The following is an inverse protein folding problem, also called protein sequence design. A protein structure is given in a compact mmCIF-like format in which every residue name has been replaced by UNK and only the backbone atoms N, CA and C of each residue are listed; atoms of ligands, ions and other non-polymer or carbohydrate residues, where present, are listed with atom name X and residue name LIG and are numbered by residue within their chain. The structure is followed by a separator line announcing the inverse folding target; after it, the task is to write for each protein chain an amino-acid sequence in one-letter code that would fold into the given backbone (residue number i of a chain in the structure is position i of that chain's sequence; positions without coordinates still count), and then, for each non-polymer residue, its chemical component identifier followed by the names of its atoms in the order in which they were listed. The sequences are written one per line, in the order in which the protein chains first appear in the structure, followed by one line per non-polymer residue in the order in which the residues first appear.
data_IF_800956543277
#
_entry.id   IF_800956543277
#
_cell.length_a   1.000
_cell.length_b   1.000
_cell.length_c   1.000
_cell.angle_alpha   90.00
_cell.angle_beta   90.00
_cell.angle_gamma   90.00
#
_symmetry.space_group_name_H-M   'P 1'
#
loop_
_entity.id
_entity.type
_entity.pdbx_description
1 polymer ?
#
# COMPACT_ATOMS: atom_id res chain seq x y z
N UNK A 1 55.98 -84.88 -43.91
CA UNK A 1 56.88 -83.94 -44.32
C UNK A 1 55.91 -82.62 -43.06
N UNK A 2 56.47 -82.45 -41.88
CA UNK A 2 56.07 -81.41 -41.13
C UNK A 2 54.98 -80.26 -41.53
N UNK A 3 54.04 -79.64 -40.74
CA UNK A 3 54.07 -78.98 -39.78
C UNK A 3 52.68 -79.14 -38.73
N UNK A 4 52.42 -80.52 -38.09
CA UNK A 4 51.62 -79.57 -36.51
C UNK A 4 51.27 -78.24 -36.29
N UNK A 5 50.87 -78.26 -35.31
CA UNK A 5 49.93 -79.01 -34.38
C UNK A 5 48.95 -78.09 -33.70
N UNK A 6 47.80 -78.76 -33.45
CA UNK A 6 46.76 -78.15 -32.57
C UNK A 6 46.90 -78.21 -31.43
N UNK A 7 46.25 -77.37 -30.22
CA UNK A 7 45.50 -77.77 -28.84
C UNK A 7 44.76 -76.82 -28.56
N UNK A 8 43.29 -77.47 -28.35
CA UNK A 8 42.57 -77.96 -27.12
C UNK A 8 41.73 -77.07 -26.06
N UNK A 9 40.62 -77.54 -25.80
CA UNK A 9 39.72 -78.19 -25.26
C UNK A 9 39.78 -77.12 -23.60
N UNK A 10 38.75 -77.12 -22.95
CA UNK A 10 37.63 -77.82 -22.88
C UNK A 10 36.49 -76.75 -21.71
N UNK A 11 35.11 -77.10 -21.34
CA UNK A 11 34.63 -76.96 -20.37
C UNK A 11 34.48 -77.41 -19.55
N UNK A 12 33.82 -77.42 -18.02
CA UNK A 12 33.57 -78.09 -17.22
C UNK A 12 33.18 -77.08 -15.61
N UNK A 13 32.51 -76.80 -15.30
CA UNK A 13 30.92 -78.16 -14.57
C UNK A 13 31.54 -77.82 -12.79
N UNK A 14 30.14 -77.28 -12.24
CA UNK A 14 29.74 -77.38 -10.82
C UNK A 14 30.73 -77.45 -9.73
N UNK A 15 30.45 -76.84 -8.43
CA UNK A 15 30.57 -77.57 -7.39
C UNK A 15 29.93 -76.44 -6.24
N UNK A 16 29.15 -76.82 -5.42
CA UNK A 16 28.61 -76.48 -3.82
C UNK A 16 29.36 -76.38 -2.54
N UNK A 17 29.79 -75.24 -2.02
CA UNK A 17 30.16 -75.17 -0.98
C UNK A 17 29.64 -74.15 0.66
N UNK A 18 28.88 -75.13 1.43
CA UNK A 18 28.42 -74.25 2.38
C UNK A 18 28.82 -74.34 4.02
N UNK A 19 28.25 -73.21 4.62
CA UNK A 19 28.51 -73.20 6.12
C UNK A 19 29.71 -72.75 6.78
N UNK A 20 29.82 -71.75 8.15
CA UNK A 20 28.71 -71.35 8.74
C UNK A 20 29.70 -69.99 9.06
N UNK A 21 29.48 -69.01 10.21
CA UNK A 21 28.21 -69.19 11.47
C UNK A 21 28.27 -67.42 11.83
N UNK A 22 27.09 -67.77 12.90
CA UNK A 22 27.07 -66.64 13.79
C UNK A 22 26.67 -65.16 13.62
N UNK A 23 25.99 -64.46 13.91
CA UNK A 23 25.17 -63.09 14.48
C UNK A 23 23.57 -62.90 14.67
N UNK A 24 22.85 -63.14 16.00
CA UNK A 24 21.66 -62.73 16.58
C UNK A 24 22.05 -61.39 16.66
N UNK A 25 20.37 -60.51 17.14
CA UNK A 25 19.27 -60.62 16.73
C UNK A 25 18.72 -59.22 16.67
N UNK A 26 17.72 -58.73 16.44
CA UNK A 26 16.67 -57.99 16.78
C UNK A 26 16.47 -56.16 16.39
N UNK A 27 15.57 -55.93 16.21
CA UNK A 27 15.05 -54.56 16.10
C UNK A 27 15.13 -53.38 15.18
N UNK A 28 13.04 -53.89 15.20
CA UNK A 28 13.28 -52.62 13.23
C UNK A 28 12.53 -51.31 14.15
N UNK A 29 13.49 -50.12 13.23
CA UNK A 29 12.60 -49.04 12.69
C UNK A 29 12.50 -48.43 11.48
N UNK A 30 11.34 -48.38 11.53
CA UNK A 30 11.35 -47.37 9.98
C UNK A 30 11.97 -46.51 9.66
N UNK A 31 13.20 -46.33 9.11
CA UNK A 31 13.91 -44.85 8.71
C UNK A 31 13.29 -45.00 7.37
N UNK A 32 12.80 -43.64 7.55
CA UNK A 32 12.60 -42.79 6.73
C UNK A 32 14.06 -42.68 5.37
N UNK A 33 13.43 -42.32 4.15
CA UNK A 33 14.18 -42.35 3.17
C UNK A 33 15.33 -41.31 3.09
N UNK A 34 16.87 -41.05 2.52
CA UNK A 34 17.73 -39.58 3.14
C UNK A 34 16.82 -38.50 2.30
N UNK A 35 16.86 -37.54 3.50
CA UNK A 35 17.17 -36.06 2.39
C UNK A 35 18.33 -35.64 1.83
N UNK A 36 18.34 -36.04 0.66
CA UNK A 36 19.22 -35.60 0.02
C UNK A 36 18.99 -34.59 -1.11
N UNK A 37 20.13 -33.59 -0.61
CA UNK A 37 20.65 -32.08 -1.30
C UNK A 37 19.90 -32.01 -2.67
N UNK A 38 18.95 -30.59 -2.96
CA UNK A 38 19.14 -29.78 -3.64
C UNK A 38 18.65 -28.77 -4.07
N UNK A 39 19.50 -27.78 -3.18
CA UNK A 39 19.30 -26.37 -3.46
C UNK A 39 19.39 -25.83 -4.89
N UNK A 40 17.70 -25.58 -4.88
CA UNK A 40 17.70 -23.99 -6.16
C UNK A 40 16.61 -23.25 -5.90
N UNK A 41 17.00 -21.88 -5.38
CA UNK A 41 16.13 -20.89 -4.64
C UNK A 41 16.92 -19.76 -5.66
N UNK A 42 15.99 -18.97 -6.46
CA UNK A 42 16.23 -18.19 -7.57
C UNK A 42 16.27 -17.07 -6.36
N UNK A 43 17.08 -16.02 -6.28
CA UNK A 43 16.94 -15.00 -4.86
C UNK A 43 16.76 -13.33 -5.84
N UNK A 44 16.33 -12.64 -5.80
CA UNK A 44 16.88 -11.26 -5.77
C UNK A 44 18.89 -11.47 -5.70
N UNK A 45 19.46 -10.45 -6.46
CA UNK A 45 20.78 -10.82 -6.53
C UNK A 45 21.02 -11.09 -5.03
N UNK A 46 21.79 -11.82 -4.29
CA UNK A 46 22.57 -11.79 -3.37
C UNK A 46 21.25 -11.81 -2.17
N UNK A 47 19.81 -11.64 -2.25
CA UNK A 47 18.86 -11.44 -1.16
C UNK A 47 18.51 -12.73 -0.65
N UNK A 48 17.38 -12.82 0.59
CA UNK A 48 16.56 -13.48 0.79
C UNK A 48 15.04 -13.88 0.56
N UNK A 49 14.73 -14.71 1.07
CA UNK A 49 12.82 -14.56 1.30
C UNK A 49 11.98 -13.58 2.24
N UNK A 50 11.60 -13.08 1.88
CA UNK A 50 10.67 -12.42 2.70
C UNK A 50 9.67 -13.26 3.79
N UNK A 51 9.26 -13.44 4.62
CA UNK A 51 8.56 -13.67 5.98
C UNK A 51 7.43 -12.94 5.59
N UNK A 52 5.90 -14.60 5.37
CA UNK A 52 5.02 -13.58 5.43
C UNK A 52 4.18 -12.49 6.80
N UNK A 53 3.85 -11.15 6.04
CA UNK A 53 3.35 -9.91 6.76
C UNK A 53 4.65 -9.48 7.28
N UNK A 54 6.30 -9.91 6.92
CA UNK A 54 7.43 -8.97 7.14
C UNK A 54 7.09 -7.62 6.58
N UNK A 55 6.85 -7.27 5.70
CA UNK A 55 6.33 -6.38 4.60
C UNK A 55 5.10 -6.65 3.98
N UNK A 56 4.27 -5.53 4.96
CA UNK A 56 2.60 -5.90 4.66
C UNK A 56 1.83 -4.58 3.48
N UNK A 57 2.58 -3.60 3.51
CA UNK A 57 2.61 -2.52 2.57
C UNK A 57 2.95 -2.74 0.72
N UNK A 58 3.79 -3.93 0.31
CA UNK A 58 4.32 -4.58 -0.75
C UNK A 58 3.28 -5.08 -1.41
N UNK A 59 3.02 -4.29 -2.68
CA UNK A 59 2.50 -4.27 -3.98
C UNK A 59 3.14 -5.36 -5.46
N UNK A 60 2.46 -6.04 -6.02
CA UNK A 60 3.26 -6.41 -7.41
C UNK A 60 1.89 -5.95 -8.06
N UNK A 61 2.40 -5.59 -9.66
CA UNK A 61 1.18 -4.40 -10.15
C UNK A 61 1.20 -5.28 -11.77
N UNK A 62 0.00 -5.72 -12.26
CA UNK A 62 -0.03 -6.84 -13.20
C UNK A 62 1.21 -6.76 -14.73
N UNK A 63 2.22 -5.62 -14.96
CA UNK A 63 2.41 -4.90 -15.77
C UNK A 63 4.25 -5.20 -15.55
N UNK A 64 4.55 -5.86 -14.55
CA UNK A 64 5.66 -6.84 -14.19
C UNK A 64 6.39 -5.78 -13.10
N UNK A 65 6.08 -4.42 -12.69
CA UNK A 65 6.48 -3.45 -11.69
C UNK A 65 5.95 -3.64 -9.99
N UNK A 66 6.58 -3.09 -9.17
CA UNK A 66 6.46 -3.18 -7.98
C UNK A 66 5.81 -1.95 -7.46
N UNK A 67 5.51 -1.63 -6.01
CA UNK A 67 4.77 -0.43 -5.40
C UNK A 67 4.90 -0.80 -4.12
N UNK A 68 3.96 0.19 -3.56
CA UNK A 68 3.71 -0.11 -1.93
C UNK A 68 2.47 1.06 -1.77
N UNK A 69 1.80 0.15 -0.63
CA UNK A 69 0.40 0.57 0.06
C UNK A 69 0.96 2.47 0.61
N UNK A 70 0.87 3.21 0.08
CA UNK A 70 0.70 4.78 0.07
C UNK A 70 -0.44 4.97 1.28
N UNK A 71 -1.81 4.79 1.23
CA UNK A 71 -2.55 4.91 1.67
C UNK A 71 -3.42 3.53 1.10
N UNK A 72 -4.32 3.49 2.03
CA UNK A 72 -5.60 2.11 1.72
C UNK A 72 -6.33 1.78 0.42
N UNK A 73 -6.27 2.88 -0.60
CA UNK A 73 -6.23 2.54 -1.92
C UNK A 73 -5.70 3.29 -2.86
N UNK A 74 -4.39 3.96 -2.61
CA UNK A 74 -3.18 4.55 -3.26
C UNK A 74 -1.93 3.92 -3.06
N UNK A 75 -1.71 2.94 -4.62
CA UNK A 75 -0.63 2.74 -4.11
C UNK A 75 1.15 3.62 -4.69
N UNK A 76 1.80 3.97 -4.41
CA UNK A 76 2.98 4.60 -4.80
C UNK A 76 3.95 3.67 -5.79
N UNK A 77 4.61 4.13 -7.07
CA UNK A 77 4.92 3.00 -7.78
C UNK A 77 6.10 4.05 -8.76
N UNK A 78 6.64 3.70 -10.07
CA UNK A 78 7.51 3.68 -11.12
C UNK A 78 6.39 4.90 -11.88
N UNK A 79 6.86 5.84 -12.54
CA UNK A 79 6.33 7.06 -13.32
C UNK A 79 6.50 6.03 -14.85
N UNK A 80 7.85 5.37 -14.60
CA UNK A 80 7.78 4.29 -16.02
C UNK A 80 6.87 3.12 -16.32
N UNK A 81 6.25 2.86 -14.70
CA UNK A 81 5.64 2.03 -14.71
C UNK A 81 4.25 2.00 -15.56
N UNK A 82 3.99 3.32 -15.31
CA UNK A 82 2.66 3.28 -15.42
C UNK A 82 2.41 4.21 -17.32
N UNK A 83 1.03 4.30 -17.51
CA UNK A 83 0.66 4.69 -18.61
C UNK A 83 0.34 6.58 -18.03
N UNK A 84 -0.13 7.48 -19.38
CA UNK A 84 -0.14 8.77 -19.06
C UNK A 84 -1.34 8.78 -17.96
N UNK A 85 -1.11 10.03 -17.40
CA UNK A 85 -2.31 10.68 -16.25
C UNK A 85 -3.74 10.28 -16.62
N UNK A 86 -4.25 9.70 -16.36
CA UNK A 86 -5.96 9.47 -16.10
C UNK A 86 -6.65 7.82 -16.03
N UNK A 87 -8.49 7.86 -16.12
CA UNK A 87 -8.62 6.92 -15.81
C UNK A 87 -8.27 5.74 -15.89
N UNK A 88 -8.24 4.80 -15.68
CA UNK A 88 -8.17 3.03 -16.09
C UNK A 88 -8.39 1.99 -15.17
N UNK A 89 -8.60 0.84 -15.98
CA UNK A 89 -8.93 -0.22 -14.76
C UNK A 89 -7.86 -1.09 -15.20
N UNK A 90 -7.50 -0.72 -16.35
CA UNK A 90 -6.03 -2.29 -16.54
C UNK A 90 -5.07 -2.54 -16.13
N UNK A 91 -4.69 -1.96 -14.53
CA UNK A 91 -3.37 -2.26 -13.69
C UNK A 91 -4.10 -2.93 -12.78
N UNK A 92 -3.57 -4.78 -12.55
CA UNK A 92 -4.34 -5.90 -11.93
C UNK A 92 -3.26 -5.10 -10.62
N UNK A 93 -3.77 -5.22 -9.44
CA UNK A 93 -3.18 -4.59 -8.04
C UNK A 93 -2.84 -6.04 -7.12
N UNK A 94 -1.87 -7.22 -6.60
CA UNK A 94 -1.77 -7.67 -5.61
C UNK A 94 -0.63 -7.37 -4.16
N UNK A 95 -1.10 -8.14 -3.24
CA UNK A 95 -0.73 -7.25 -2.10
C UNK A 95 -1.11 -8.52 -1.12
N UNK A 96 -0.46 -8.13 0.27
CA UNK A 96 -1.37 -9.37 1.44
C UNK A 96 -0.51 -10.35 1.17
N UNK A 97 0.31 -10.91 0.50
CA UNK A 97 0.83 -12.29 0.22
C UNK A 97 2.33 -12.39 -0.42
N UNK A 98 3.13 -12.83 0.48
CA UNK A 98 4.71 -12.94 -0.01
C UNK A 98 4.71 -14.33 -1.26
N UNK A 99 3.59 -15.27 -1.54
CA UNK A 99 3.81 -15.76 -2.65
C UNK A 99 2.95 -15.29 -3.41
N UNK A 100 2.86 -14.95 -5.19
CA UNK A 100 1.80 -15.11 -5.72
C UNK A 100 1.31 -15.83 -6.36
N UNK A 101 1.00 -17.06 -6.18
CA UNK A 101 0.12 -18.05 -6.44
C UNK A 101 -0.99 -18.37 -4.86
N UNK A 102 -0.53 -17.70 -4.34
CA UNK A 102 -1.49 -17.88 -2.67
C UNK A 102 -2.71 -17.44 -3.11
N UNK A 103 -3.75 -18.12 -3.08
CA UNK A 103 -5.00 -18.17 -3.15
C UNK A 103 -5.69 -17.13 -2.45
N UNK A 104 -5.15 -16.68 -1.12
CA UNK A 104 -5.60 -15.84 -0.10
C UNK A 104 -5.36 -14.32 -0.71
N UNK A 105 -4.26 -14.40 -1.30
CA UNK A 105 -3.41 -12.98 -2.04
C UNK A 105 -4.98 -11.81 -2.33
N UNK A 106 -4.38 -10.71 -1.79
CA UNK A 106 -5.49 -9.73 -2.13
C UNK A 106 -5.36 -9.26 -3.33
N UNK A 107 -6.50 -8.93 -3.91
CA UNK A 107 -6.49 -8.51 -5.51
C UNK A 107 -7.34 -7.35 -6.01
N UNK A 108 -6.89 -5.94 -6.41
CA UNK A 108 -7.49 -5.20 -6.81
C UNK A 108 -7.38 -4.85 -8.14
N UNK A 109 -8.08 -3.77 -8.45
CA UNK A 109 -7.70 -3.07 -9.85
C UNK A 109 -7.49 -1.72 -10.06
N UNK A 110 -7.23 -0.72 -10.84
CA UNK A 110 -6.43 0.43 -10.65
C UNK A 110 -8.44 1.10 -11.01
N UNK A 111 -8.06 2.37 -11.01
CA UNK A 111 -9.46 3.44 -11.21
C UNK A 111 -8.87 4.36 -11.91
N UNK A 112 -7.70 4.69 -11.15
CA UNK A 112 -6.85 6.10 -12.10
C UNK A 112 -5.54 6.05 -11.61
N UNK A 113 -4.88 6.61 -12.62
CA UNK A 113 -3.33 6.91 -12.87
C UNK A 113 -2.76 7.93 -12.16
N UNK A 114 -2.24 8.56 -11.90
CA UNK A 114 -1.84 9.73 -11.43
C UNK A 114 -0.40 9.82 -11.95
N UNK A 115 0.47 10.22 -13.01
CA UNK A 115 1.93 10.02 -13.35
C UNK A 115 2.26 11.23 -13.01
N UNK A 116 4.00 11.75 -12.44
CA UNK A 116 4.11 12.77 -12.67
C UNK A 116 4.28 13.79 -13.63
N UNK A 117 3.98 14.73 -13.47
CA UNK A 117 3.70 15.38 -14.71
C UNK A 117 5.71 16.23 -15.39
N UNK A 118 6.34 16.08 -14.24
CA UNK A 118 7.58 16.18 -14.56
C UNK A 118 8.64 15.01 -15.18
N UNK A 119 7.88 13.87 -15.53
CA UNK A 119 8.72 12.88 -16.08
C UNK A 119 8.77 12.83 -17.28
N UNK A 120 8.78 14.03 -18.01
CA UNK A 120 9.77 14.05 -18.97
C UNK A 120 11.32 14.32 -18.57
N UNK A 121 11.57 14.46 -17.14
CA UNK A 121 12.41 14.16 -16.53
C UNK A 121 12.61 12.97 -16.19
N UNK A 122 13.68 11.88 -16.79
CA UNK A 122 13.35 10.38 -16.07
C UNK A 122 13.72 10.92 -14.44
N UNK A 123 14.68 11.50 -14.10
CA UNK A 123 14.98 11.29 -12.62
C UNK A 123 13.55 11.83 -12.17
N UNK A 124 12.61 12.45 -12.44
CA UNK A 124 11.23 12.64 -11.62
C UNK A 124 10.39 11.30 -11.60
N UNK A 125 10.66 9.86 -11.41
CA UNK A 125 9.75 8.88 -11.82
C UNK A 125 9.49 8.40 -10.56
N UNK A 126 8.11 9.16 -10.40
CA UNK A 126 7.29 8.68 -9.68
C UNK A 126 5.48 8.82 -10.04
N UNK A 127 4.86 7.87 -9.47
CA UNK A 127 3.17 7.40 -9.93
C UNK A 127 2.31 6.86 -8.67
N UNK A 128 1.45 7.58 -8.90
CA UNK A 128 -0.03 7.02 -8.17
C UNK A 128 -0.79 6.25 -8.94
N UNK A 129 -0.98 5.09 -8.07
CA UNK A 129 -2.41 3.99 -8.54
C UNK A 129 -3.33 4.30 -7.39
N UNK A 130 -4.61 5.19 -7.76
CA UNK A 130 -5.35 4.73 -7.52
C UNK A 130 -6.51 2.97 -7.69
N UNK A 131 -6.80 2.58 -6.24
CA UNK A 131 -7.43 1.18 -6.21
C UNK A 131 -8.77 1.46 -6.30
N UNK A 132 -9.60 0.53 -6.68
CA UNK A 132 -11.10 0.40 -7.29
C UNK A 132 -11.61 0.20 -6.06
N UNK A 133 -10.91 0.02 -4.36
CA UNK A 133 -11.77 -0.53 -3.74
C UNK A 133 -10.45 -0.64 -2.53
N UNK A 134 -10.44 -0.18 -1.16
CA UNK A 134 -9.39 0.28 0.03
C UNK A 134 -9.15 -1.53 0.40
N UNK A 135 -7.76 -1.60 0.53
CA UNK A 135 -7.05 -2.58 1.44
C UNK A 135 -6.88 -2.04 2.82
N UNK A 136 -7.62 -2.41 3.65
CA UNK A 136 -7.77 -1.96 5.14
C UNK A 136 -6.71 -3.08 6.01
N UNK A 137 -6.75 -4.19 5.61
CA UNK A 137 -5.60 -5.03 6.44
C UNK A 137 -4.81 -5.33 6.53
N UNK A 138 -4.03 -4.15 5.63
CA UNK A 138 -2.88 -4.62 5.80
C UNK A 138 -1.99 -2.48 6.29
N UNK A 139 -0.50 -3.05 6.94
CA UNK A 139 0.14 -1.70 7.14
C UNK A 139 0.67 -0.81 5.85
N UNK A 140 0.87 0.20 6.03
CA UNK A 140 0.68 1.50 4.60
C UNK A 140 2.32 1.95 5.45
N UNK A 141 3.20 1.98 3.87
CA UNK A 141 4.05 3.06 4.17
C UNK A 141 4.24 4.51 3.81
N UNK A 142 4.40 4.77 4.85
CA UNK A 142 4.89 6.15 5.27
C UNK A 142 5.69 6.62 4.73
N UNK A 143 5.65 7.82 3.58
CA UNK A 143 7.16 8.35 2.85
C UNK A 143 8.20 9.08 3.94
N UNK A 144 9.37 9.56 3.30
CA UNK A 144 10.30 10.21 3.45
C UNK A 144 9.90 11.72 3.36
N UNK A 145 10.23 12.57 4.11
CA UNK A 145 9.26 13.90 3.90
C UNK A 145 10.87 14.97 4.00
N UNK A 146 11.90 14.56 4.45
CA UNK A 146 12.98 15.42 4.66
C UNK A 146 14.54 14.47 4.43
N UNK A 147 15.37 14.73 4.14
CA UNK A 147 16.82 14.02 3.65
C UNK A 147 17.69 13.30 5.08
N UNK A 148 16.60 13.37 5.76
CA UNK A 148 17.38 12.71 6.84
C UNK A 148 17.24 11.40 6.99
N UNK A 149 16.84 10.95 6.16
CA UNK A 149 16.71 9.11 6.09
C UNK A 149 17.15 8.49 4.89
N UNK A 150 18.15 9.78 3.82
CA UNK A 150 18.63 9.17 2.53
C UNK A 150 20.15 8.82 2.85
N UNK A 151 20.55 7.97 3.70
CA UNK A 151 21.68 7.59 4.05
C UNK A 151 21.68 6.08 4.91
N UNK A 152 22.44 5.71 4.48
CA UNK A 152 22.74 4.37 5.92
C UNK A 152 22.38 3.02 4.93
N UNK A 153 21.93 2.16 5.60
CA UNK A 153 21.64 1.08 4.98
C UNK A 153 19.76 0.87 4.28
N UNK A 154 19.88 0.43 3.48
CA UNK A 154 18.20 0.44 2.63
C UNK A 154 18.00 -0.77 2.86
N UNK A 155 16.54 -1.60 2.83
CA UNK A 155 15.79 -2.99 2.37
C UNK A 155 15.43 -1.95 1.31
N UNK A 156 15.35 -2.94 0.12
CA UNK A 156 14.45 -3.22 -0.91
C UNK A 156 14.35 -4.81 -1.34
N UNK A 157 12.79 -4.97 -1.65
CA UNK A 157 11.68 -6.08 -2.06
C UNK A 157 10.89 -6.16 -2.62
N UNK A 158 11.24 -7.28 -3.57
CA UNK A 158 9.79 -7.07 -4.76
C UNK A 158 10.16 -9.21 -5.44
N UNK A 159 9.14 -8.72 -6.00
CA UNK A 159 9.39 -10.11 -6.45
C UNK A 159 9.87 -10.34 -8.49
N UNK A 160 10.77 -9.27 -8.52
CA UNK A 160 11.77 -9.14 -9.93
C UNK A 160 12.85 -10.29 -9.86
N UNK A 161 13.54 -10.47 -11.20
CA UNK A 161 14.41 -11.32 -11.26
C UNK A 161 15.33 -11.55 -10.56
N UNK A 162 15.09 -13.35 -10.23
CA UNK A 162 16.93 -13.29 -9.19
C UNK A 162 17.97 -12.76 -9.57
N UNK A 163 18.43 -13.00 -10.91
CA UNK A 163 19.71 -12.76 -11.40
C UNK A 163 19.33 -11.58 -12.51
N UNK A 164 20.04 -11.05 -13.07
CA UNK A 164 20.23 -10.15 -14.41
C UNK A 164 19.61 -11.20 -15.40
N UNK A 165 18.78 -10.61 -16.31
CA UNK A 165 18.16 -11.59 -17.58
C UNK A 165 17.47 -12.58 -16.65
N UNK A 166 17.16 -12.81 -15.65
CA UNK A 166 16.32 -14.25 -14.93
C UNK A 166 14.59 -13.84 -15.23
N UNK A 167 14.14 -15.13 -14.72
CA UNK A 167 12.58 -14.89 -14.64
C UNK A 167 12.15 -14.14 -13.60
N UNK A 168 11.03 -13.82 -13.33
CA UNK A 168 10.40 -13.12 -12.64
C UNK A 168 10.49 -14.21 -11.39
N UNK A 169 9.98 -13.76 -10.12
CA UNK A 169 9.79 -14.99 -9.03
C UNK A 169 8.86 -15.06 -8.57
N UNK A 170 8.08 -16.09 -7.83
CA UNK A 170 6.89 -16.54 -7.54
C UNK A 170 7.27 -15.90 -5.49
N UNK A 171 7.73 -15.59 -5.18
CA UNK A 171 8.19 -15.76 -4.07
C UNK A 171 8.69 -13.97 -3.63
N UNK A 172 8.43 -13.63 -2.80
CA UNK A 172 8.66 -12.61 -2.05
C UNK A 172 10.55 -12.42 -1.88
N UNK A 173 10.97 -11.40 -2.20
CA UNK A 173 12.77 -11.28 -1.75
C UNK A 173 12.67 -10.25 -0.97
N UNK A 174 13.99 -9.81 -0.26
CA UNK A 174 14.43 -8.91 0.46
C UNK A 174 15.89 -8.61 0.30
N UNK A 175 16.81 -7.69 0.19
CA UNK A 175 17.93 -7.31 0.01
C UNK A 175 18.42 -6.17 1.00
N UNK A 176 19.42 -6.15 1.28
CA UNK A 176 19.80 -4.63 2.05
C UNK A 176 21.05 -3.89 1.30
N UNK A 177 20.88 -2.60 0.76
CA UNK A 177 21.67 -2.14 0.22
C UNK A 177 21.89 -0.88 0.44
N UNK A 178 23.61 -0.67 0.88
CA UNK A 178 24.33 0.53 1.15
C UNK A 178 23.51 1.62 0.41
N UNK A 179 23.69 3.14 0.97
CA UNK A 179 23.63 4.16 0.48
C UNK A 179 25.08 4.54 -0.08
N UNK A 180 24.89 5.09 -1.36
CA UNK A 180 26.36 5.38 -2.12
C UNK A 180 25.85 6.82 -2.80
N UNK A 181 26.79 8.22 -2.53
CA UNK A 181 26.80 9.38 -2.44
C UNK A 181 26.52 9.65 -3.84
N UNK A 182 25.95 10.66 -4.01
CA UNK A 182 25.93 11.67 -5.50
C UNK A 182 27.11 11.58 -6.24
N UNK A 183 28.14 11.73 -5.58
CA UNK A 183 29.71 12.37 -5.90
C UNK A 183 30.46 10.38 -6.99
N UNK A 184 29.86 9.61 -5.46
CA UNK A 184 30.76 8.29 -5.92
C UNK A 184 29.70 7.78 -7.09
N UNK A 185 28.46 7.78 -6.89
CA UNK A 185 27.07 7.29 -8.16
C UNK A 185 27.69 7.65 -9.60
N UNK A 186 27.73 9.03 -9.50
CA UNK A 186 28.11 10.15 -11.21
C UNK A 186 29.74 9.21 -11.79
N UNK A 187 30.15 8.58 -10.80
CA UNK A 187 31.63 7.81 -11.15
C UNK A 187 31.13 6.82 -12.38
N UNK A 188 29.76 6.30 -11.99
CA UNK A 188 28.97 5.35 -13.18
C UNK A 188 28.47 5.92 -14.16
N UNK A 189 27.55 6.94 -13.65
CA UNK A 189 26.28 7.39 -14.24
C UNK A 189 26.84 9.33 -14.59
N UNK A 190 27.12 9.82 -15.41
CA UNK A 190 27.39 11.09 -15.62
C UNK A 190 25.66 11.82 -15.76
N UNK A 191 25.07 10.87 -16.12
CA UNK A 191 23.75 11.45 -16.34
C UNK A 191 22.49 11.93 -14.96
N UNK A 192 23.07 11.12 -14.13
CA UNK A 192 22.63 11.15 -12.32
C UNK A 192 22.25 12.38 -12.18
N UNK A 193 20.90 12.68 -12.18
CA UNK A 193 20.42 13.81 -10.99
C UNK A 193 20.34 14.54 -9.60
N UNK A 194 21.45 14.76 -9.08
CA UNK A 194 21.60 14.86 -7.45
C UNK A 194 20.20 15.78 -6.96
N UNK A 195 19.84 14.84 -6.34
CA UNK A 195 18.65 15.50 -4.97
C UNK A 195 17.45 15.20 -5.93
N UNK A 196 17.55 14.09 -7.07
CA UNK A 196 16.05 13.77 -7.21
C UNK A 196 15.96 12.72 -7.25
N UNK A 197 17.65 11.98 -7.98
CA UNK A 197 17.85 10.77 -7.71
C UNK A 197 18.49 10.05 -6.26
N UNK A 198 18.55 8.78 -5.77
CA UNK A 198 19.78 8.26 -5.45
C UNK A 198 20.08 6.91 -5.31
N UNK A 199 21.23 7.06 -5.10
CA UNK A 199 21.86 5.66 -5.11
C UNK A 199 22.19 4.52 -4.10
N UNK A 200 21.90 3.41 -4.48
CA UNK A 200 22.29 2.48 -3.50
C UNK A 200 22.93 1.17 -3.88
N UNK A 201 23.47 0.21 -3.25
CA UNK A 201 24.24 -1.11 -3.37
C UNK A 201 25.59 -1.04 -2.92
N UNK A 202 26.49 -2.38 -2.85
CA UNK A 202 27.72 -2.21 -2.84
C UNK A 202 28.77 -2.40 -4.11
N UNK A 203 29.40 -1.03 -3.78
CA UNK A 203 29.74 -0.60 -5.00
C UNK A 203 30.72 -1.80 -5.35
N UNK A 204 31.72 -1.85 -4.29
CA UNK A 204 32.81 -2.91 -4.88
C UNK A 204 32.90 -4.05 -5.03
N UNK A 205 31.83 -5.07 -4.45
CA UNK A 205 31.50 -6.14 -4.76
C UNK A 205 30.17 -6.13 -5.57
N UNK A 206 29.40 -5.35 -5.91
CA UNK A 206 28.40 -5.70 -6.83
C UNK A 206 27.72 -6.64 -5.52
N UNK A 207 27.06 -7.69 -6.16
CA UNK A 207 26.36 -8.84 -5.66
C UNK A 207 25.07 -8.63 -5.26
N UNK A 208 24.26 -7.65 -4.49
CA UNK A 208 23.09 -7.57 -4.59
C UNK A 208 22.61 -6.15 -4.87
N UNK A 209 21.38 -6.43 -5.35
CA UNK A 209 20.83 -4.99 -5.87
C UNK A 209 19.06 -4.91 -6.38
N UNK A 210 18.47 -4.31 -6.72
CA UNK A 210 17.09 -4.86 -7.24
C UNK A 210 17.29 -4.88 -8.80
N UNK A 211 16.47 -5.74 -9.28
CA UNK A 211 16.62 -6.66 -10.59
C UNK A 211 15.27 -6.52 -11.45
N UNK A 212 14.80 -7.04 -12.54
CA UNK A 212 13.77 -6.97 -13.79
C UNK A 212 13.39 -7.19 -13.24
N UNK A 213 11.76 -6.61 -12.64
CA UNK A 213 10.71 -6.54 -11.99
C UNK A 213 9.94 -6.45 -10.86
N UNK A 214 11.41 -5.66 -10.00
CA UNK A 214 11.26 -4.83 -9.13
C UNK A 214 11.04 -3.06 -9.24
N UNK A 215 10.84 -2.88 -10.32
CA UNK A 215 11.23 -1.57 -10.97
C UNK A 215 9.23 -0.88 -10.15
N UNK A 216 9.99 0.36 -9.69
CA UNK A 216 8.53 0.94 -9.10
C UNK A 216 8.43 0.47 -7.89
N UNK A 217 9.05 -0.46 -7.06
CA UNK A 217 8.90 -1.05 -5.94
C UNK A 217 9.75 0.13 -4.93
N UNK A 218 9.39 -0.29 -3.48
CA UNK A 218 9.87 0.68 -2.48
C UNK A 218 11.23 0.59 -1.70
N UNK A 219 12.41 1.30 -2.21
CA UNK A 219 13.53 1.32 -1.20
C UNK A 219 13.00 2.39 0.51
N UNK A 220 13.06 1.07 1.90
CA UNK A 220 12.98 1.83 2.44
C UNK A 220 13.79 1.25 3.69
N UNK A 221 13.54 2.27 4.78
CA UNK A 221 14.39 1.94 6.14
C UNK A 221 13.57 2.05 7.50
N UNK A 222 14.15 1.95 8.31
CA UNK A 222 13.91 2.07 9.67
C UNK A 222 13.78 3.64 10.28
N UNK A 223 13.26 4.28 10.54
CA UNK A 223 13.02 5.71 11.38
C UNK A 223 13.50 5.34 12.67
N UNK A 224 13.51 7.05 13.22
CA UNK A 224 14.11 6.56 14.70
C UNK A 224 13.19 5.78 15.38
N UNK A 225 11.35 5.68 15.28
CA UNK A 225 10.74 5.00 16.09
C UNK A 225 10.84 3.42 16.23
N UNK A 226 11.78 3.01 14.77
CA UNK A 226 11.73 1.65 14.56
C UNK A 226 10.51 1.44 13.01
N UNK A 227 10.05 2.20 13.03
CA UNK A 227 8.92 1.97 11.81
C UNK A 227 9.53 2.37 10.74
N UNK A 228 8.69 1.64 9.24
CA UNK A 228 9.08 1.75 7.96
C UNK A 228 8.97 2.69 7.51
N UNK A 229 10.06 3.33 6.47
CA UNK A 229 9.89 4.22 6.06
C UNK A 229 10.48 4.51 4.82
N UNK A 230 9.57 4.68 3.87
CA UNK A 230 10.27 4.44 2.19
C UNK A 230 10.96 6.08 1.51
N UNK A 231 12.01 6.08 1.49
CA UNK A 231 13.01 6.25 0.88
C UNK A 231 13.45 6.53 -0.47
N UNK A 232 12.73 5.79 -1.72
CA UNK A 232 13.26 5.62 -2.84
C UNK A 232 12.55 5.30 -3.16
N UNK A 233 11.83 4.94 -4.86
CA UNK A 233 11.88 4.28 -5.22
C UNK A 233 12.49 3.62 -6.69
N UNK A 234 12.16 2.02 -6.90
CA UNK A 234 13.63 1.46 -7.92
C UNK A 234 13.16 2.01 -9.27
N UNK A 235 14.40 2.60 -10.01
CA UNK A 235 13.75 3.61 -11.33
C UNK A 235 14.80 3.09 -11.95
N UNK A 236 15.66 3.00 -12.00
CA UNK A 236 16.86 2.21 -12.99
C UNK A 236 18.35 2.11 -12.81
N UNK A 237 18.77 1.38 -13.82
CA UNK A 237 20.59 0.92 -13.01
C UNK A 237 20.94 0.44 -14.64
N UNK A 238 22.36 0.04 -14.62
CA UNK A 238 23.17 -0.48 -15.78
C UNK A 238 23.32 -2.21 -15.19
N UNK A 239 22.64 -3.09 -15.59
CA UNK A 239 22.75 -4.28 -14.93
C UNK A 239 21.84 -4.37 -13.97
N UNK A 240 22.01 -5.54 -13.03
CA UNK A 240 22.06 -5.80 -11.84
C UNK A 240 23.19 -6.49 -10.93
N UNK A 241 23.41 -5.78 -9.72
CA UNK A 241 24.10 -6.24 -8.77
C UNK A 241 25.58 -6.09 -9.08
N UNK A 242 25.71 -5.34 -10.20
CA UNK A 242 27.47 -5.46 -10.79
C UNK A 242 28.28 -4.44 -10.51
N UNK A 243 29.37 -4.68 -9.93
CA UNK A 243 30.33 -3.80 -9.23
C UNK A 243 30.28 -2.51 -9.83
N UNK A 244 30.33 -1.46 -9.30
CA UNK A 244 30.57 0.16 -9.82
C UNK A 244 29.59 0.21 -10.21
N UNK A 245 27.99 -0.32 -10.56
CA UNK A 245 26.98 -0.02 -11.13
C UNK A 245 25.77 -0.29 -10.15
N UNK A 246 25.56 0.64 -9.07
CA UNK A 246 24.59 0.64 -8.16
C UNK A 246 23.24 0.56 -8.54
N UNK A 247 21.90 0.44 -8.10
CA UNK A 247 20.56 0.92 -8.51
C UNK A 247 20.84 2.46 -8.14
N UNK A 248 19.65 3.03 -8.75
CA UNK A 248 19.20 4.34 -9.00
C UNK A 248 17.67 3.97 -8.35
N UNK A 249 17.65 5.35 -7.71
CA UNK A 249 16.26 5.25 -7.27
C UNK A 249 15.61 6.64 -7.36
N UNK A 250 14.50 6.87 -7.20
CA UNK A 250 13.65 8.28 -7.56
C UNK A 250 14.09 8.73 -5.98
N UNK A 251 14.41 9.83 -5.63
CA UNK A 251 14.50 10.05 -4.01
C UNK A 251 12.92 10.67 -3.04
N UNK A 252 12.72 10.07 -2.72
CA UNK A 252 11.35 10.72 -2.63
C UNK A 252 11.43 11.24 -1.67
N UNK A 253 11.87 11.86 -0.59
CA UNK A 253 11.98 13.14 0.61
C UNK A 253 11.82 14.20 -0.76
N UNK A 254 12.66 14.63 -1.80
CA UNK A 254 12.02 15.74 -2.62
C UNK A 254 11.11 15.63 -3.38
N UNK A 255 10.50 14.99 -3.90
CA UNK A 255 8.85 14.55 -4.26
C UNK A 255 8.20 14.53 -3.44
N UNK A 256 8.25 14.32 -1.90
CA UNK A 256 7.28 14.36 -0.92
C UNK A 256 6.18 14.94 -1.10
N UNK A 257 6.40 16.33 -1.34
CA UNK A 257 5.19 17.52 -1.37
C UNK A 257 4.62 17.00 -2.39
N UNK A 258 5.11 17.08 -3.77
CA UNK A 258 4.01 16.77 -4.70
C UNK A 258 3.15 15.24 -4.73
N UNK A 259 4.16 14.17 -4.11
CA UNK A 259 3.51 13.18 -3.88
C UNK A 259 2.08 13.01 -3.19
N UNK A 260 2.11 14.13 -1.36
CA UNK A 260 1.25 14.16 -1.06
C UNK A 260 0.16 14.83 -1.75
N UNK A 261 0.41 16.14 -2.46
CA UNK A 261 -0.60 16.77 -3.41
C UNK A 261 -1.03 16.26 -4.51
N UNK A 262 -0.30 15.56 -5.13
CA UNK A 262 -1.10 14.66 -6.16
C UNK A 262 -2.44 13.47 -5.23
N UNK A 263 -1.57 13.10 -4.11
CA UNK A 263 -2.70 11.78 -3.72
C UNK A 263 -3.84 12.19 -2.89
N UNK A 264 -3.54 13.83 -2.79
CA UNK A 264 -4.80 14.27 -2.00
C UNK A 264 -5.84 14.79 -3.32
N UNK A 265 -4.93 14.69 -4.59
CA UNK A 265 -6.30 15.12 -5.81
C UNK A 265 -6.38 13.70 -6.59
N UNK A 266 -6.43 12.77 -6.09
CA UNK A 266 -6.85 11.82 -6.89
C UNK A 266 -8.47 11.65 -7.15
N UNK A 267 -9.07 11.18 -7.88
CA UNK A 267 -10.39 10.80 -7.99
C UNK A 267 -11.11 9.70 -7.16
N UNK A 268 -11.57 10.25 -6.15
CA UNK A 268 -12.33 9.42 -5.39
C UNK A 268 -11.27 8.48 -4.09
N UNK A 269 -10.21 9.66 -4.05
CA UNK A 269 -9.08 9.47 -3.03
C UNK A 269 -9.57 9.64 -1.44
N UNK A 270 -8.75 8.83 -1.02
CA UNK A 270 -8.74 9.20 1.02
C UNK A 270 -8.06 10.21 0.60
N UNK A 271 -8.12 10.89 1.02
CA UNK A 271 -7.51 12.08 2.09
C UNK A 271 -8.97 13.02 2.35
N UNK A 272 -8.67 13.94 2.84
CA UNK A 272 -9.72 14.70 3.53
C UNK A 272 -10.43 15.38 2.93
N UNK A 273 -11.94 14.86 2.93
CA UNK A 273 -12.94 14.91 1.53
C UNK A 273 -13.86 15.79 2.09
N UNK A 274 -13.70 17.29 1.01
CA UNK A 274 -14.90 17.57 0.68
C UNK A 274 -15.87 16.54 0.15
N UNK A 275 -16.66 15.99 0.93
CA UNK A 275 -17.85 15.17 0.56
C UNK A 275 -18.65 14.23 0.92
N UNK A 276 -17.82 13.93 2.20
CA UNK A 276 -18.62 12.63 2.14
C UNK A 276 -19.70 13.14 3.30
N UNK A 277 -20.73 12.41 3.01
CA UNK A 277 -22.05 12.35 3.32
C UNK A 277 -22.22 11.08 4.37
N UNK A 278 -22.48 11.67 5.93
CA UNK A 278 -23.09 11.46 6.86
C UNK A 278 -24.57 11.23 7.35
N UNK A 279 -25.25 10.39 7.68
CA UNK A 279 -26.56 10.37 8.05
C UNK A 279 -26.78 9.90 9.04
N UNK A 280 -27.64 10.61 9.94
CA UNK A 280 -28.88 9.79 11.11
C UNK A 280 -30.05 9.89 10.84
N UNK A 281 -30.76 8.50 10.16
CA UNK A 281 -32.43 8.44 10.27
C UNK A 281 -33.23 8.49 10.86
N UNK A 282 -32.86 8.15 12.35
CA UNK A 282 -33.40 7.82 13.35
C UNK A 282 -34.86 8.93 14.12
N UNK A 283 -35.52 8.89 13.82
CA UNK A 283 -36.22 9.80 15.12
C UNK A 283 -36.03 10.39 15.96
N UNK A 284 -36.07 11.70 16.32
CA UNK A 284 -35.65 12.19 17.80
C UNK A 284 -37.16 13.71 17.49
N UNK A 285 -38.04 12.89 18.89
CA UNK A 285 -38.96 13.57 19.40
C UNK A 285 -38.14 15.21 19.75
N UNK A 286 -39.02 16.40 19.29
CA UNK A 286 -39.64 18.04 19.34
C UNK A 286 -40.25 18.27 20.59
N UNK A 287 -39.60 17.95 21.85
CA UNK A 287 -40.89 18.47 22.91
C UNK A 287 -41.23 19.58 23.04
N UNK A 288 -42.21 20.26 23.01
CA UNK A 288 -42.97 21.62 23.03
C UNK A 288 -41.91 22.39 24.17
N UNK A 289 -41.63 23.24 24.00
CA UNK A 289 -40.61 24.46 24.58
C UNK A 289 -39.28 23.76 24.99
N UNK A 290 -38.90 22.74 24.46
CA UNK A 290 -37.55 21.66 24.85
C UNK A 290 -36.79 21.59 23.57
N UNK A 291 -35.70 21.00 24.01
CA UNK A 291 -34.54 20.96 23.15
C UNK A 291 -34.03 19.13 22.71
N UNK A 292 -33.88 18.91 21.75
CA UNK A 292 -32.98 17.96 21.31
C UNK A 292 -32.01 17.68 20.87
N UNK A 293 -31.29 16.74 20.97
CA UNK A 293 -30.43 16.54 19.74
C UNK A 293 -30.10 14.82 19.40
N UNK A 294 -29.79 15.31 17.79
CA UNK A 294 -30.12 14.23 16.91
C UNK A 294 -28.07 13.98 16.81
N UNK A 295 -27.47 13.09 17.25
CA UNK A 295 -25.96 12.95 16.50
C UNK A 295 -25.94 11.75 15.29
N UNK A 296 -24.49 12.43 14.61
CA UNK A 296 -23.95 11.60 13.91
C UNK A 296 -22.72 11.64 14.17
N UNK A 297 -22.42 10.21 14.37
CA UNK A 297 -20.66 9.68 15.08
C UNK A 297 -19.89 9.48 13.16
N UNK A 298 -18.90 10.41 13.29
CA UNK A 298 -18.14 10.70 12.09
C UNK A 298 -17.04 9.60 12.45
N UNK A 299 -16.56 8.65 11.48
CA UNK A 299 -15.27 7.98 11.95
C UNK A 299 -14.95 7.43 10.47
N UNK A 300 -13.16 7.80 10.63
CA UNK A 300 -12.29 8.01 9.05
C UNK A 300 -12.66 8.86 8.72
N UNK A 301 -12.95 10.40 8.86
CA UNK A 301 -12.81 11.47 8.49
C UNK A 301 -11.34 12.25 9.21
N UNK A 302 -10.16 11.84 8.67
CA UNK A 302 -8.87 12.55 9.15
C UNK A 302 -8.93 13.95 8.44
N UNK A 303 -9.10 14.99 9.44
CA UNK A 303 -8.05 16.44 8.70
C UNK A 303 -9.63 17.53 9.03
N UNK A 304 -9.23 18.76 8.79
CA UNK A 304 -10.75 19.45 8.68
C UNK A 304 -11.67 19.14 8.06
N UNK A 305 -13.07 20.03 8.49
CA UNK A 305 -14.23 19.45 8.02
C UNK A 305 -14.14 20.96 6.54
N UNK A 306 -15.39 20.55 5.68
CA UNK A 306 -14.98 21.20 4.41
C UNK A 306 -15.46 22.86 4.80
N UNK A 307 -15.25 23.69 3.92
CA UNK A 307 -15.24 25.21 4.25
C UNK A 307 -16.71 25.08 3.15
N UNK A 308 -17.49 24.73 2.62
CA UNK A 308 -18.96 24.50 2.32
C UNK A 308 -19.37 23.06 2.42
N UNK A 309 -19.07 22.65 3.58
CA UNK A 309 -20.10 22.01 4.40
C UNK A 309 -21.72 21.83 3.92
N UNK A 310 -22.43 20.86 3.71
CA UNK A 310 -23.67 20.83 3.45
C UNK A 310 -24.51 19.96 4.38
N UNK A 311 -25.37 20.66 5.20
CA UNK A 311 -26.18 19.86 5.74
C UNK A 311 -27.60 20.03 5.67
N UNK A 312 -28.19 19.06 5.47
CA UNK A 312 -29.40 18.49 4.54
C UNK A 312 -30.42 18.02 6.21
N UNK A 313 -31.52 19.11 6.05
CA UNK A 313 -32.19 18.59 7.26
C UNK A 313 -33.91 18.50 6.88
N UNK A 314 -34.07 17.33 7.45
CA UNK A 314 -35.90 16.72 7.18
C UNK A 314 -36.22 17.10 8.62
N UNK A 315 -36.89 17.86 9.40
CA UNK A 315 -37.69 18.02 10.45
C UNK A 315 -39.11 18.01 10.15
N UNK A 316 -40.14 17.37 10.84
CA UNK A 316 -41.42 17.53 10.91
C UNK A 316 -41.95 17.96 11.97
N UNK A 317 -42.54 19.33 11.69
CA UNK A 317 -43.28 20.07 12.39
C UNK A 317 -44.46 21.00 12.11
N UNK A 318 -45.51 21.44 12.72
CA UNK A 318 -46.76 21.86 12.31
C UNK A 318 -46.54 23.26 12.36
N UNK A 319 -45.26 23.81 12.97
CA UNK A 319 -45.01 25.17 12.61
C UNK A 319 -43.47 25.32 12.66
N UNK A 320 -42.86 25.71 11.80
CA UNK A 320 -41.93 26.04 11.30
C UNK A 320 -41.14 27.10 12.38
N UNK A 321 -41.46 28.34 12.41
CA UNK A 321 -41.26 29.44 12.85
C UNK A 321 -40.66 29.33 14.24
N UNK A 322 -41.28 28.18 15.02
CA UNK A 322 -40.87 28.10 16.56
C UNK A 322 -39.63 27.55 16.91
N UNK A 323 -38.97 26.94 15.62
CA UNK A 323 -37.76 26.03 15.29
C UNK A 323 -36.50 27.23 15.90
N UNK A 324 -35.22 26.72 16.16
CA UNK A 324 -34.27 27.18 16.71
C UNK A 324 -33.19 25.84 16.31
N UNK A 325 -32.66 25.35 15.02
CA UNK A 325 -31.91 24.49 14.47
C UNK A 325 -30.62 25.03 14.43
N UNK A 326 -29.76 24.15 14.99
CA UNK A 326 -28.23 24.48 15.26
C UNK A 326 -27.87 23.15 15.38
N UNK A 327 -26.46 23.42 14.36
CA UNK A 327 -25.18 22.16 14.18
C UNK A 327 -24.39 22.49 15.36
N UNK A 328 -24.09 21.10 15.86
CA UNK A 328 -22.84 21.33 17.26
C UNK A 328 -22.00 20.79 16.81
N UNK A 329 -20.83 21.06 16.68
CA UNK A 329 -19.08 20.77 16.09
C UNK A 329 -18.78 19.72 16.91
N UNK A 330 -17.90 18.77 16.88
CA UNK A 330 -17.52 17.66 17.78
C UNK A 330 -16.71 18.43 19.46
N UNK A 331 -15.96 19.70 18.83
CA UNK A 331 -15.62 20.69 20.06
C UNK A 331 -16.33 21.46 20.52
N UNK A 332 -17.93 21.37 20.59
CA UNK A 332 -18.84 22.19 21.11
C UNK A 332 -19.16 23.16 20.38
N UNK A 333 -18.71 23.54 19.29
CA UNK A 333 -18.70 25.00 18.47
C UNK A 333 -20.22 24.86 17.87
N UNK A 334 -20.70 26.13 17.44
CA UNK A 334 -22.21 26.44 17.63
C UNK A 334 -22.47 27.09 15.85
N UNK A 335 -22.93 26.14 15.07
CA UNK A 335 -23.66 26.89 13.93
C UNK A 335 -24.85 26.93 13.78
N UNK A 336 -26.08 28.14 13.75
CA UNK A 336 -27.21 28.55 13.71
C UNK A 336 -27.74 28.17 12.32
N UNK A 337 -28.31 27.22 12.10
CA UNK A 337 -29.31 26.81 10.51
C UNK A 337 -30.04 27.66 10.47
N UNK A 338 -31.26 27.85 11.38
CA UNK A 338 -32.71 28.01 11.37
C UNK A 338 -32.77 28.74 12.53
N UNK A 339 -33.43 30.05 12.78
CA UNK A 339 -33.22 31.11 13.94
C UNK A 339 -34.92 31.52 13.86
N UNK A 340 -36.02 31.04 14.18
CA UNK A 340 -37.69 31.32 14.19
C UNK A 340 -37.91 32.08 13.18
N UNK A 341 -37.52 31.52 11.33
CA UNK A 341 -37.56 31.87 10.59
C UNK A 341 -38.95 31.12 9.63
N UNK A 342 -39.56 31.41 9.00
CA UNK A 342 -40.27 30.45 7.48
C UNK A 342 -41.76 30.83 8.07
N UNK A 343 -42.19 31.53 9.20
CA UNK A 343 -43.37 31.96 9.49
C UNK A 343 -44.36 30.93 9.53
N UNK A 344 -45.71 30.59 9.24
CA UNK A 344 -46.54 29.57 9.10
C UNK A 344 -46.73 28.11 8.66
N UNK A 345 -45.36 28.38 8.41
CA UNK A 345 -45.45 27.25 6.57
C UNK A 345 -44.71 25.73 8.24
N UNK A 346 -45.14 24.70 7.63
CA UNK A 346 -44.84 23.38 8.00
C UNK A 346 -43.21 22.84 7.94
N UNK A 347 -42.86 22.14 8.77
CA UNK A 347 -41.45 21.35 8.98
C UNK A 347 -40.21 22.04 7.79
N UNK A 348 -38.87 21.30 8.05
CA UNK A 348 -38.24 22.03 8.06
C UNK A 348 -37.06 20.73 6.79
N UNK A 349 -37.58 21.11 5.76
CA UNK A 349 -36.90 20.18 4.49
C UNK A 349 -35.79 21.08 3.76
N UNK A 350 -34.58 21.27 4.00
CA UNK A 350 -33.75 22.31 3.70
C UNK A 350 -32.29 21.94 4.07
N UNK A 351 -31.41 22.61 3.35
CA UNK A 351 -30.10 22.46 2.89
C UNK A 351 -29.36 23.44 3.56
N UNK A 352 -28.28 23.53 4.57
CA UNK A 352 -27.85 24.55 4.58
C UNK A 352 -26.45 24.22 4.15
N UNK A 353 -25.70 25.78 3.85
CA UNK A 353 -24.31 25.34 3.60
C UNK A 353 -23.55 26.21 4.35
N UNK A 354 -22.48 25.39 5.28
CA UNK A 354 -21.52 26.36 6.45
C UNK A 354 -20.36 25.85 6.43
N UNK A 355 -19.32 27.02 6.61
CA UNK A 355 -17.83 26.97 6.97
C UNK A 355 -17.60 26.59 7.70
N UNK A 356 -17.31 24.85 8.01
CA UNK A 356 -16.57 24.11 8.99
C UNK A 356 -14.92 23.83 8.72
N UNK A 357 -14.14 24.84 8.44
CA UNK A 357 -12.93 24.36 8.02
C UNK A 357 -11.92 24.90 9.10
N UNK A 358 -12.41 25.40 10.10
CA UNK A 358 -11.99 25.45 11.21
C UNK A 358 -12.18 24.17 11.88
N UNK A 359 -12.87 22.78 11.73
CA UNK A 359 -13.44 21.95 12.84
C UNK A 359 -12.61 20.77 12.45
N UNK A 360 -12.52 19.75 13.33
CA UNK A 360 -12.00 18.70 12.99
C UNK A 360 -13.14 17.46 12.19
N UNK A 361 -13.33 17.13 11.18
CA UNK A 361 -14.03 16.45 10.70
C UNK A 361 -14.99 15.12 11.91
N UNK A 362 -13.62 14.34 12.40
CA UNK A 362 -14.07 13.28 13.04
C UNK A 362 -14.65 13.50 14.35
N UNK A 363 -15.30 12.84 14.75
CA UNK A 363 -16.13 12.95 16.06
C UNK A 363 -17.57 12.95 16.22
N UNK A 364 -18.10 13.57 16.84
CA UNK A 364 -19.70 13.02 17.31
C UNK A 364 -20.44 14.82 16.53
N UNK A 365 -21.45 14.90 15.63
CA UNK A 365 -22.17 16.46 15.18
C UNK A 365 -23.51 15.72 15.96
N UNK A 366 -24.33 16.98 16.45
CA UNK A 366 -25.33 17.04 16.91
C UNK A 366 -25.77 17.90 15.86
N UNK A 367 -27.44 17.69 15.46
CA UNK A 367 -28.41 18.74 14.84
C UNK A 367 -29.05 18.86 16.31
N UNK A 368 -29.20 20.14 17.21
CA UNK A 368 -29.63 20.42 18.23
C UNK A 368 -30.78 21.36 17.78
N UNK A 369 -32.01 20.74 17.76
CA UNK A 369 -33.49 21.72 17.80
C UNK A 369 -34.01 21.75 19.12
N UNK A 370 -34.70 23.05 19.00
CA UNK A 370 -35.04 23.72 20.19
C UNK A 370 -36.64 24.29 19.76
N UNK A 371 -37.58 23.61 20.08
CA UNK A 371 -38.86 24.60 20.01
C UNK A 371 -38.91 25.93 21.28
N UNK A 372 -38.78 26.89 20.34
CA UNK A 372 -38.97 27.78 21.36
C UNK A 372 -40.27 28.69 21.65
N UNK A 373 -41.69 28.21 21.11
CA UNK A 373 -43.06 28.35 21.49
C UNK A 373 -43.58 27.40 22.22
N UNK A 374 -44.82 27.28 22.43
CA UNK A 374 -45.80 26.41 22.61
C UNK A 374 -46.98 26.15 22.14
N UNK A 375 -47.52 24.79 22.45
CA UNK A 375 -48.72 24.43 21.49
C UNK A 375 -47.75 23.72 20.22
N UNK A 376 -47.12 23.69 19.61
CA UNK A 376 -46.35 22.41 18.63
C UNK A 376 -45.53 21.38 19.12
N UNK A 377 -45.28 20.31 18.22
CA UNK A 377 -44.36 19.60 18.76
C UNK A 377 -43.83 18.97 17.08
N UNK A 378 -42.56 18.21 17.17
CA UNK A 378 -42.54 17.46 15.99
C UNK A 378 -41.50 16.22 16.62
N UNK A 379 -40.92 16.00 15.34
CA UNK A 379 -39.38 14.98 15.65
C UNK A 379 -38.51 15.83 14.03
N UNK A 380 -36.91 15.37 14.53
CA UNK A 380 -36.04 15.28 13.88
C UNK A 380 -36.36 14.19 12.81
N UNK A 381 -37.17 13.83 11.41
CA UNK A 381 -37.02 12.45 10.77
C UNK A 381 -35.75 12.34 10.02
N UNK A 382 -34.45 12.91 9.94
CA UNK A 382 -33.34 12.74 9.59
C UNK A 382 -32.62 13.70 9.33
N UNK A 383 -31.36 13.71 9.29
CA UNK A 383 -29.96 14.60 8.86
C UNK A 383 -28.91 14.31 8.13
N UNK A 384 -28.52 14.46 7.18
CA UNK A 384 -27.52 14.59 6.72
C UNK A 384 -26.26 15.66 6.97
N UNK A 385 -24.92 15.72 7.00
CA UNK A 385 -23.67 16.28 6.81
C UNK A 385 -22.93 15.68 5.97
N UNK A 386 -22.73 16.53 5.02
CA UNK A 386 -21.30 16.38 4.06
C UNK A 386 -20.66 17.00 4.35
N UNK A 387 -19.45 16.63 4.96
CA UNK A 387 -18.05 17.26 5.56
C UNK A 387 -17.07 17.54 3.97
#
# INVERSE_FOLDING_TARGET
MSRTLSVLRRAALLTVGVAAALGAAAGQSLAAPPAGNDDVQPQVVGGTRAAQGEFPFMVRLSMGCGGALYKTDVVLTAAHCVGATGPTTSIGVTAGSVDLQDPNRITRTSTYVYRSPNYNNPASDWALIKLNSPITNQALLPIATTTAYDSGTFTVAGWGAATEGGGQQRYLLKAQVPFISDTQCRQAYSELVPNEEICAGNWSSGGVDTCQGDSGGPMFRRDNNNAWIQVGIVSWGYGCARPENPGVYAQVSTFAAAIASAAAGLPGGSNPQPGRTFENQNNYNIPDMGTVNSPIAVSGATGAASASAAIEVNIVHTYRGDLVVDLVAPDGSVYNLLNRSGGSADNVNQTFTKNLSSETANGTWNLRVRDAASADTGYINGWKITL
#
